data_IF_149267689517
#
_entry.id   IF_149267689517
#
_cell.length_a   1.000
_cell.length_b   1.000
_cell.length_c   1.000
_cell.angle_alpha   90.00
_cell.angle_beta   90.00
_cell.angle_gamma   90.00
#
_symmetry.space_group_name_H-M   'P 1'
#
loop_
_entity.id
_entity.type
_entity.pdbx_description
1 polymer ?
#
# COMPACT_ATOMS: atom_id res chain seq x y z
N UNK A 1 4.31 0.49 -20.75
CA UNK A 1 3.58 1.20 -20.85
C UNK A 1 3.50 1.56 -19.24
N UNK A 2 4.02 2.96 -18.98
CA UNK A 2 4.03 3.98 -17.99
C UNK A 2 2.27 4.49 -17.53
N UNK A 3 2.16 4.46 -16.35
CA UNK A 3 0.81 4.77 -15.15
C UNK A 3 1.02 6.79 -15.91
N UNK A 4 -0.08 7.47 -16.42
CA UNK A 4 0.14 8.50 -16.75
C UNK A 4 -0.88 9.63 -14.97
N UNK A 5 0.21 10.96 -14.55
CA UNK A 5 -0.83 11.30 -13.69
C UNK A 5 -1.93 12.37 -14.77
N UNK A 6 -3.15 12.33 -14.24
CA UNK A 6 -4.12 13.00 -14.96
C UNK A 6 -4.01 14.05 -14.16
N UNK A 7 -4.29 15.50 -14.79
CA UNK A 7 -4.63 16.77 -14.50
C UNK A 7 -6.04 16.86 -13.92
N UNK A 8 -6.56 17.13 -12.96
CA UNK A 8 -7.94 16.81 -12.17
C UNK A 8 -9.22 17.77 -13.87
N UNK A 9 -9.86 16.48 -14.30
CA UNK A 9 -11.36 17.22 -14.59
C UNK A 9 -12.04 17.68 -13.95
N UNK A 10 -11.91 18.85 -14.60
CA UNK A 10 -13.55 19.56 -13.68
C UNK A 10 -14.90 19.11 -14.25
N UNK A 11 -15.36 17.98 -13.98
CA UNK A 11 -17.12 17.76 -13.55
C UNK A 11 -17.19 16.50 -12.61
N UNK A 12 -18.69 16.61 -12.26
CA UNK A 12 -19.05 16.12 -10.80
C UNK A 12 -18.54 16.39 -9.64
N UNK A 13 -18.91 16.69 -8.61
CA UNK A 13 -18.11 17.87 -7.10
C UNK A 13 -18.05 16.72 -6.27
N UNK A 14 -18.07 15.30 -6.63
CA UNK A 14 -18.09 14.66 -5.90
C UNK A 14 -16.64 13.77 -5.78
N UNK A 15 -15.90 13.64 -6.75
CA UNK A 15 -14.85 12.73 -7.37
C UNK A 15 -13.67 13.84 -7.30
N UNK A 16 -12.11 13.33 -6.97
CA UNK A 16 -11.39 13.74 -7.32
C UNK A 16 -10.22 12.65 -7.99
N UNK A 17 -10.25 12.88 -9.53
CA UNK A 17 -9.45 11.09 -10.02
C UNK A 17 -8.07 11.84 -9.92
N UNK A 18 -7.10 10.98 -9.12
CA UNK A 18 -5.55 11.53 -9.08
C UNK A 18 -4.98 10.87 -10.16
N UNK A 19 -5.19 9.53 -10.27
CA UNK A 19 -4.22 8.39 -11.42
C UNK A 19 -5.02 7.66 -12.82
N UNK A 20 -4.24 7.80 -13.45
CA UNK A 20 -4.94 7.62 -15.37
C UNK A 20 -3.67 6.50 -15.49
N UNK A 21 -4.58 5.20 -16.32
CA UNK A 21 -3.60 4.25 -16.76
C UNK A 21 -4.58 3.63 -18.00
N UNK A 22 -4.83 3.80 -18.84
CA UNK A 22 -5.43 3.57 -20.56
C UNK A 22 -6.88 4.17 -19.68
N UNK A 23 -7.67 2.80 -19.97
CA UNK A 23 -9.27 3.59 -19.33
C UNK A 23 -9.91 3.51 -18.55
N UNK A 24 -8.96 3.30 -17.13
CA UNK A 24 -8.57 3.44 -15.71
C UNK A 24 -8.47 4.57 -15.29
N UNK A 25 -9.76 5.00 -14.33
CA UNK A 25 -8.92 5.82 -13.18
C UNK A 25 -8.78 5.73 -12.15
N UNK A 26 -8.25 6.10 -11.34
CA UNK A 26 -8.23 6.09 -9.22
C UNK A 26 -8.01 7.32 -9.37
N UNK A 27 -8.90 7.62 -7.95
CA UNK A 27 -9.18 8.44 -7.27
C UNK A 27 -9.79 8.16 -5.91
N UNK A 28 -10.18 9.38 -5.67
CA UNK A 28 -10.54 9.48 -4.57
C UNK A 28 -12.45 10.48 -4.17
N UNK A 29 -13.38 9.95 -3.68
CA UNK A 29 -14.31 10.12 -3.78
C UNK A 29 -14.69 11.39 -2.02
N UNK A 30 -15.51 12.32 -2.14
CA UNK A 30 -15.83 13.35 -1.13
C UNK A 30 -15.97 12.52 0.24
N UNK A 31 -16.79 11.72 0.16
CA UNK A 31 -17.44 10.89 1.16
C UNK A 31 -17.02 9.25 1.43
N UNK A 32 -17.29 8.68 0.12
CA UNK A 32 -16.96 7.06 0.65
C UNK A 32 -15.51 6.86 0.05
N UNK A 33 -14.24 7.83 0.35
CA UNK A 33 -12.90 7.62 0.19
C UNK A 33 -13.24 6.70 -1.66
N UNK A 34 -11.36 6.11 -1.37
CA UNK A 34 -10.97 5.87 -2.62
C UNK A 34 -11.82 4.93 -3.61
N UNK A 35 -11.54 5.15 -4.88
CA UNK A 35 -12.34 4.59 -6.09
C UNK A 35 -11.48 4.41 -7.49
N UNK A 36 -12.00 3.35 -8.00
CA UNK A 36 -11.92 3.73 -9.33
C UNK A 36 -12.75 3.30 -10.64
N UNK A 37 -12.60 4.25 -11.67
CA UNK A 37 -13.36 4.31 -12.81
C UNK A 37 -12.85 3.24 -14.04
N UNK A 38 -13.75 2.24 -14.52
CA UNK A 38 -12.97 1.21 -15.31
C UNK A 38 -13.79 2.07 -16.66
N UNK A 39 -13.17 2.79 -17.53
CA UNK A 39 -13.77 3.46 -19.10
C UNK A 39 -15.00 4.27 -18.45
N UNK A 40 -16.30 4.51 -18.90
CA UNK A 40 -17.23 5.31 -18.28
C UNK A 40 -17.99 4.26 -17.86
N UNK A 41 -18.00 3.46 -17.13
CA UNK A 41 -18.60 2.94 -16.20
C UNK A 41 -18.72 3.65 -14.35
N UNK A 42 -19.81 2.83 -13.66
CA UNK A 42 -20.08 3.27 -12.42
C UNK A 42 -18.62 3.25 -11.25
N UNK A 43 -18.12 4.05 -10.84
CA UNK A 43 -16.93 3.63 -10.02
C UNK A 43 -17.51 2.89 -9.08
N UNK A 44 -16.04 2.03 -8.48
CA UNK A 44 -16.09 1.06 -7.66
C UNK A 44 -15.17 1.62 -6.48
N UNK A 45 -15.47 1.37 -5.44
CA UNK A 45 -15.17 1.74 -4.10
C UNK A 45 -13.95 0.34 -3.51
N UNK A 46 -13.32 0.68 -2.90
CA UNK A 46 -12.28 -0.05 -1.92
C UNK A 46 -12.44 -0.59 -1.08
N UNK A 47 -13.71 -1.28 -1.25
CA UNK A 47 -14.51 -1.81 0.70
C UNK A 47 -13.95 -3.27 1.00
N UNK A 48 -13.59 -3.93 -0.22
CA UNK A 48 -13.03 -5.35 0.28
C UNK A 48 -12.09 -5.44 -0.15
N UNK A 49 -11.09 -6.46 0.11
CA UNK A 49 -9.82 -6.95 -0.40
C UNK A 49 -9.62 -7.14 -1.95
N UNK A 50 -10.52 -8.19 -2.21
CA UNK A 50 -10.11 -8.64 -3.69
C UNK A 50 -10.39 -7.19 -4.97
N UNK A 51 -10.88 -6.21 -4.50
CA UNK A 51 -10.93 -4.88 -4.85
C UNK A 51 -9.57 -4.10 -4.76
N UNK A 52 -8.61 -4.64 -4.27
CA UNK A 52 -7.41 -4.02 -4.28
C UNK A 52 -6.43 -4.68 -5.60
N UNK A 53 -7.08 -5.53 -6.23
CA UNK A 53 -6.26 -5.91 -7.73
C UNK A 53 -6.29 -4.79 -8.69
N UNK A 54 -7.10 -4.03 -8.55
CA UNK A 54 -7.30 -2.61 -9.32
C UNK A 54 -7.04 -1.63 -9.01
N UNK A 55 -5.84 -1.38 -7.58
CA UNK A 55 -5.22 -0.36 -7.58
C UNK A 55 -3.64 -1.41 -7.39
N UNK A 56 -2.90 -2.41 -7.84
CA UNK A 56 -2.25 -2.97 -7.96
C UNK A 56 -1.31 -2.07 -8.90
N UNK A 57 -2.28 -1.73 -10.21
CA UNK A 57 -1.33 -0.80 -11.15
C UNK A 57 -0.46 0.31 -10.59
N UNK A 58 -0.92 0.96 -9.47
CA UNK A 58 -0.16 2.22 -8.91
C UNK A 58 1.47 1.72 -8.00
N UNK A 59 1.70 0.65 -7.97
CA UNK A 59 2.54 0.01 -7.38
C UNK A 59 3.81 0.15 -8.30
N UNK A 60 3.24 0.26 -9.56
CA UNK A 60 4.53 0.58 -10.42
C UNK A 60 5.17 2.17 -10.53
N UNK A 61 4.54 2.91 -9.81
CA UNK A 61 5.04 4.42 -8.80
C UNK A 61 6.20 3.70 -8.23
N UNK A 62 6.85 4.33 -7.57
CA UNK A 62 8.01 4.62 -6.71
C UNK A 62 6.85 5.25 -5.78
N UNK A 63 7.55 5.08 -4.18
CA UNK A 63 6.96 5.41 -3.32
C UNK A 63 7.14 7.01 -3.20
N UNK A 64 8.33 7.71 -3.55
CA UNK A 64 8.61 8.97 -3.54
C UNK A 64 7.45 9.49 -4.73
N UNK A 65 7.47 9.30 -5.57
CA UNK A 65 6.21 10.08 -6.82
C UNK A 65 5.50 9.74 -6.30
N UNK A 66 4.65 8.40 -5.70
CA UNK A 66 3.15 8.41 -5.31
C UNK A 66 3.11 9.68 -3.84
N UNK A 67 3.89 9.29 -3.05
CA UNK A 67 3.93 10.42 -1.58
C UNK A 67 3.99 11.64 -2.71
N UNK A 68 4.33 11.91 -3.25
CA UNK A 68 4.79 13.77 -3.58
C UNK A 68 3.52 13.93 -4.38
N UNK A 69 2.80 13.18 -5.41
CA UNK A 69 1.71 13.43 -5.89
C UNK A 69 0.34 13.50 -5.17
N UNK A 70 0.26 12.38 -4.40
CA UNK A 70 -0.84 12.76 -3.08
C UNK A 70 -0.48 14.25 -1.96
N UNK A 71 0.92 14.51 -2.13
CA UNK A 71 0.99 15.88 -1.38
C UNK A 71 0.41 17.01 -2.24
N UNK A 72 1.12 17.01 -3.06
CA UNK A 72 0.40 17.87 -4.53
C UNK A 72 -1.17 18.21 -4.51
N UNK A 73 -1.81 16.62 -4.47
CA UNK A 73 -3.33 16.67 -4.26
C UNK A 73 -3.29 16.70 -3.50
N UNK A 74 -3.53 17.08 -2.18
CA UNK A 74 -4.01 18.00 -1.09
C UNK A 74 -4.07 18.86 -0.89
N UNK A 75 -2.53 20.04 -1.26
CA UNK A 75 -2.66 20.93 -1.46
C UNK A 75 -3.51 21.87 -2.37
N UNK A 76 -3.84 21.26 -3.61
CA UNK A 76 -4.66 21.99 -4.65
C UNK A 76 -6.07 21.38 -3.90
N UNK A 77 -6.75 20.43 -3.55
CA UNK A 77 -8.08 20.19 -2.85
C UNK A 77 -8.23 20.24 -1.56
N UNK A 78 -8.15 20.76 -0.50
CA UNK A 78 -7.82 20.36 0.62
C UNK A 78 -9.12 19.51 1.09
N UNK A 79 -9.80 19.60 0.48
CA UNK A 79 -11.87 19.38 0.84
C UNK A 79 -11.66 17.46 1.08
N UNK A 80 -10.44 16.84 0.15
CA UNK A 80 -10.46 15.51 -0.18
C UNK A 80 -9.32 15.47 1.04
N UNK A 81 -8.29 15.93 1.55
CA UNK A 81 -7.17 15.56 1.94
C UNK A 81 -7.10 14.27 3.34
N UNK A 82 -8.58 14.35 4.23
CA UNK A 82 -8.27 13.02 4.81
C UNK A 82 -8.45 12.09 4.13
N UNK A 83 -9.81 11.61 3.02
CA UNK A 83 -9.76 10.60 2.03
C UNK A 83 -8.19 10.28 1.67
N UNK A 84 -7.74 11.32 0.76
CA UNK A 84 -6.22 11.06 0.35
C UNK A 84 -5.17 10.13 1.19
N UNK A 85 -5.43 10.54 2.94
CA UNK A 85 -4.49 9.98 3.97
C UNK A 85 -5.07 8.51 4.49
N UNK A 86 -5.92 8.05 4.13
CA UNK A 86 -6.64 6.91 4.07
C UNK A 86 -6.47 6.27 2.85
N UNK A 87 -5.62 6.16 2.16
CA UNK A 87 -4.91 4.88 0.84
C UNK A 87 -4.83 3.69 1.97
N UNK A 88 -5.50 2.74 1.40
CA UNK A 88 -5.07 1.49 1.65
C UNK A 88 -4.03 0.57 1.22
N UNK A 89 -2.68 1.18 1.97
CA UNK A 89 -1.27 0.56 1.32
C UNK A 89 -1.32 -0.39 1.59
N UNK A 90 -1.44 -0.09 2.87
CA UNK A 90 -0.62 -1.39 3.84
C UNK A 90 -1.46 -3.35 3.23
N UNK A 91 -3.06 -2.93 3.22
CA UNK A 91 -4.15 -3.80 2.50
C UNK A 91 -3.79 -4.23 1.20
N UNK A 92 -3.61 -3.02 0.03
CA UNK A 92 -3.20 -3.28 -1.57
C UNK A 92 -1.45 -3.87 -1.49
N UNK A 93 -0.41 -3.95 -0.37
CA UNK A 93 0.97 -4.80 -0.20
C UNK A 93 0.24 -6.07 0.43
N UNK A 94 -0.13 -6.19 0.92
CA UNK A 94 -0.47 -7.67 1.94
C UNK A 94 -1.53 -7.88 0.77
N UNK A 95 -2.52 -7.92 0.29
CA UNK A 95 -3.25 -8.77 -1.10
C UNK A 95 -2.34 -8.85 -2.19
N UNK A 96 -1.35 -7.67 -2.61
CA UNK A 96 -0.48 -7.71 -3.92
C UNK A 96 0.58 -9.06 -3.48
N UNK A 97 0.99 -9.43 -2.42
CA UNK A 97 1.88 -10.09 -1.62
C UNK A 97 1.24 -11.86 -1.80
N UNK A 98 0.39 -11.67 -1.52
CA UNK A 98 -0.77 -13.24 -1.09
C UNK A 98 -1.42 -13.84 -2.33
N UNK A 99 -2.27 -13.07 -3.20
CA UNK A 99 -2.98 -13.15 -4.75
C UNK A 99 -2.18 -13.87 -5.76
N UNK A 100 -0.65 -13.55 -5.28
CA UNK A 100 0.26 -13.27 -6.89
C UNK A 100 0.57 -14.53 -7.50
N UNK A 101 -0.34 -14.88 -8.59
CA UNK A 101 -0.20 -16.06 -9.99
C UNK A 101 0.90 -15.90 -10.24
N UNK A 102 1.99 -14.64 -10.36
CA UNK A 102 3.09 -14.24 -11.07
C UNK A 102 4.07 -13.25 -10.61
N UNK A 103 5.01 -13.32 -11.07
CA UNK A 103 6.20 -12.49 -9.82
C UNK A 103 6.34 -11.28 -9.99
N UNK A 104 5.51 -10.85 -11.36
CA UNK A 104 5.46 -9.27 -11.60
C UNK A 104 5.04 -8.09 -10.32
N UNK A 105 3.76 -8.81 -10.07
CA UNK A 105 3.24 -7.48 -8.82
C UNK A 105 3.88 -8.09 -7.53
N UNK A 106 4.45 -9.25 -7.07
CA UNK A 106 4.62 -9.44 -5.83
C UNK A 106 6.18 -8.67 -5.61
N UNK A 107 7.17 -8.84 -7.10
CA UNK A 107 8.16 -8.07 -7.40
C UNK A 107 7.76 -6.30 -6.71
N UNK A 108 6.79 -6.14 -7.67
CA UNK A 108 6.77 -4.37 -7.20
C UNK A 108 6.26 -4.16 -5.62
N UNK A 109 5.53 -5.02 -4.98
CA UNK A 109 5.19 -5.13 -3.54
C UNK A 109 6.30 -4.83 -2.70
N UNK A 110 7.38 -5.52 -2.69
CA UNK A 110 9.05 -5.85 -2.39
C UNK A 110 9.61 -4.40 -2.78
N UNK A 111 9.52 -3.90 -4.04
CA UNK A 111 10.01 -2.47 -4.44
C UNK A 111 9.61 -1.74 -3.53
N UNK A 112 8.49 -1.32 -2.68
CA UNK A 112 7.58 -0.41 -1.53
C UNK A 112 8.42 -1.06 -0.44
N UNK A 113 8.30 -2.17 -0.44
CA UNK A 113 8.35 -2.78 0.82
C UNK A 113 9.96 -2.25 1.44
N UNK A 114 11.27 -2.04 0.40
CA UNK A 114 12.33 -1.61 0.83
C UNK A 114 12.45 -0.24 1.10
N UNK A 115 11.65 0.77 0.86
CA UNK A 115 11.64 2.15 1.12
C UNK A 115 10.91 2.34 2.20
N UNK A 116 9.65 1.22 2.88
CA UNK A 116 9.24 1.46 3.61
C UNK A 116 9.09 0.62 4.67
N UNK A 117 10.38 0.38 5.60
CA UNK A 117 10.45 -0.59 6.68
C UNK A 117 9.74 -1.12 7.59
N UNK A 118 8.43 0.22 8.19
CA UNK A 118 7.92 -0.24 9.16
C UNK A 118 6.19 -0.71 8.82
N UNK A 119 6.04 -0.58 7.21
CA UNK A 119 5.06 -1.50 6.99
C UNK A 119 5.33 -2.99 6.73
N UNK A 120 7.44 -3.69 6.10
CA UNK A 120 7.42 -4.86 7.00
C UNK A 120 7.36 -5.74 7.73
N UNK A 121 6.71 -4.73 9.18
CA UNK A 121 6.51 -5.24 10.32
C UNK A 121 5.05 -5.63 10.54
N UNK A 122 3.99 -4.35 10.02
CA UNK A 122 3.19 -4.93 9.74
C UNK A 122 2.13 -6.01 8.15
N UNK A 123 3.09 -6.31 7.77
CA UNK A 123 3.17 -7.73 6.81
C UNK A 123 4.04 -8.89 6.88
N UNK A 124 4.53 -8.57 8.37
CA UNK A 124 5.46 -10.21 8.56
C UNK A 124 4.99 -11.18 8.01
N UNK A 125 3.84 -11.55 8.09
CA UNK A 125 3.44 -13.05 7.76
C UNK A 125 2.77 -13.13 6.43
N UNK A 126 3.07 -11.78 5.46
CA UNK A 126 2.28 -12.07 4.43
C UNK A 126 4.24 -11.97 3.41
N UNK A 127 4.91 -11.50 4.25
CA UNK A 127 6.57 -11.48 4.18
C UNK A 127 6.98 -13.16 3.98
N UNK A 128 6.15 -13.75 4.99
CA UNK A 128 6.68 -15.24 5.46
C UNK A 128 6.07 -16.27 4.33
N UNK A 129 4.44 -15.91 4.13
CA UNK A 129 3.94 -16.52 3.04
C UNK A 129 4.69 -16.48 1.50
N UNK A 130 5.44 -15.12 1.38
CA UNK A 130 5.87 -14.70 -0.23
C UNK A 130 7.44 -15.72 0.12
N UNK A 131 7.86 -16.04 1.00
CA UNK A 131 8.94 -16.86 1.01
C UNK A 131 9.11 -17.96 1.13
N UNK A 132 8.02 -18.60 0.87
CA UNK A 132 7.91 -20.04 1.53
C UNK A 132 6.85 -20.52 0.36
N UNK A 133 6.23 -19.50 -0.42
CA UNK A 133 5.66 -20.05 -1.47
C UNK A 133 6.07 -20.27 -2.71
N UNK A 134 5.83 -21.64 -3.17
CA UNK A 134 6.31 -22.30 -4.88
C UNK A 134 6.07 -21.96 -5.67
N UNK A 135 4.88 -21.31 -5.86
CA UNK A 135 4.86 -20.47 -7.51
C UNK A 135 5.37 -19.92 -7.73
N UNK A 136 6.15 -18.83 -6.91
CA UNK A 136 6.91 -18.01 -7.37
C UNK A 136 8.87 -18.00 -7.70
N UNK A 137 9.25 -17.01 -8.23
CA UNK A 137 10.62 -17.15 -8.62
C UNK A 137 11.63 -17.71 -7.38
N UNK A 138 12.48 -18.34 -7.14
CA UNK A 138 13.43 -18.46 -5.97
C UNK A 138 13.82 -17.12 -5.67
N UNK A 139 14.11 -16.06 -6.84
CA UNK A 139 14.87 -14.97 -6.14
C UNK A 139 14.00 -13.76 -5.43
N UNK A 140 12.61 -14.43 -5.67
CA UNK A 140 11.01 -13.25 -4.66
C UNK A 140 11.22 -13.91 -3.26
N UNK A 141 11.54 -15.46 -3.69
CA UNK A 141 11.24 -15.94 -2.06
C UNK A 141 12.67 -15.52 -1.54
N UNK A 142 14.16 -15.60 -1.67
CA UNK A 142 15.01 -15.30 -0.95
C UNK A 142 15.14 -13.61 -0.33
N UNK A 143 14.36 -12.96 -1.55
CA UNK A 143 14.19 -10.88 -1.03
C UNK A 143 13.14 -11.28 0.12
N UNK A 144 12.41 -12.07 0.31
CA UNK A 144 11.28 -11.80 0.76
C UNK A 144 11.66 -12.47 2.34
N UNK A 145 12.22 -13.79 1.98
CA UNK A 145 13.02 -14.22 3.34
C UNK A 145 14.39 -13.25 3.92
N UNK A 146 14.86 -12.51 3.01
CA UNK A 146 15.80 -11.49 3.86
C UNK A 146 14.78 -10.42 4.48
N UNK A 147 13.97 -10.39 3.97
CA UNK A 147 13.02 -8.88 4.85
C UNK A 147 13.09 -9.63 5.97
N UNK A 148 12.02 -10.79 6.33
CA UNK A 148 11.67 -11.35 7.19
C UNK A 148 13.42 -11.42 8.78
N UNK A 149 14.34 -12.06 8.17
CA UNK A 149 15.44 -12.28 8.90
C UNK A 149 15.54 -10.60 9.35
N UNK A 150 15.56 -9.63 8.49
CA UNK A 150 16.10 -8.27 8.84
C UNK A 150 15.15 -8.18 10.06
N UNK A 151 13.91 -8.24 10.08
CA UNK A 151 12.61 -7.99 10.95
C UNK A 151 13.07 -8.56 12.62
N UNK A 152 13.89 -10.08 12.47
CA UNK A 152 13.95 -10.68 13.88
C UNK A 152 15.24 -10.37 14.10
N UNK A 153 16.13 -9.34 13.53
CA UNK A 153 17.09 -9.32 13.81
C UNK A 153 17.51 -7.57 14.34
N UNK A 154 16.24 -7.16 13.97
CA UNK A 154 15.89 -5.84 14.78
C UNK A 154 15.03 -5.76 15.96
N UNK A 155 14.15 -6.77 16.27
CA UNK A 155 13.68 -7.21 17.20
C UNK A 155 14.49 -7.78 18.24
N UNK A 156 15.32 -8.14 17.64
CA UNK A 156 16.37 -8.72 18.88
C UNK A 156 17.75 -7.56 19.13
N UNK A 157 17.75 -6.18 18.66
CA UNK A 157 18.17 -5.27 19.21
C UNK A 157 17.48 -4.19 19.91
N UNK A 158 16.13 -4.03 20.29
CA UNK A 158 15.81 -3.57 21.05
C UNK A 158 15.68 -4.14 22.52
N UNK A 159 15.98 -4.18 23.25
CA UNK A 159 16.37 -4.44 24.98
C UNK A 159 14.76 -4.09 25.35
N UNK A 160 14.22 -5.22 26.10
CA UNK A 160 12.88 -5.08 26.51
C UNK A 160 13.31 -4.04 27.76
N UNK A 161 13.06 -2.78 27.93
CA UNK A 161 12.69 -1.89 28.98
C UNK A 161 11.23 -1.91 29.41
N UNK A 162 11.20 -2.83 30.22
CA UNK A 162 10.32 -3.51 31.19
C UNK A 162 10.76 -3.89 32.68
N UNK A 163 10.78 -3.02 32.99
CA UNK A 163 10.95 -3.27 34.23
C UNK A 163 11.83 -1.89 35.12
N UNK A 164 10.95 -1.06 35.91
CA UNK A 164 10.35 -1.07 37.11
C UNK A 164 10.00 0.01 37.65
N UNK A 165 7.79 0.11 37.39
CA UNK A 165 7.75 1.03 38.50
C UNK A 165 5.84 0.26 38.63
N UNK A 166 6.14 0.64 40.15
CA UNK A 166 5.35 0.37 41.29
C UNK A 166 5.49 -1.01 41.31
N UNK A 167 5.96 -1.56 42.91
CA UNK A 167 5.71 -2.40 43.96
C UNK A 167 5.69 -1.27 45.27
N UNK A 168 4.42 -0.64 45.66
CA UNK A 168 3.93 0.10 46.77
C UNK A 168 2.42 -0.86 47.29
N UNK A 169 2.52 -1.70 47.62
CA UNK A 169 1.89 -2.48 49.06
C UNK A 169 2.67 -3.05 49.98
N UNK A 170 2.81 -2.51 51.24
CA UNK A 170 3.66 -2.30 52.16
C UNK A 170 3.18 -1.53 53.54
N UNK A 171 2.07 -1.81 54.25
CA UNK A 171 2.36 -1.29 55.25
C UNK A 171 1.91 0.31 55.37
#
# INVERSE_FOLDING_TARGET
>A
MKVALTPPAIEQHAYYWLFQRNQQKIGVHVVNGWCTQLREEEPLYFDADERCVLLMILLELTPGEFTQHLADAKRLRPEYSENIKHFPLTRLLGYTLHSALSDYWPSKALDWLDEHVALQHLLANELDYTSTNKSLSQSLRQRAKRMVRGLLSDAMRKPAHRKDVFSLRGV
#
